data_IF_453431215768
#
_entry.id   IF_453431215768
#
_cell.length_a   1.000
_cell.length_b   1.000
_cell.length_c   1.000
_cell.angle_alpha   90.00
_cell.angle_beta   90.00
_cell.angle_gamma   90.00
#
_symmetry.space_group_name_H-M   'P 1'
#
loop_
_entity.id
_entity.type
_entity.pdbx_description
1 polymer ?
#
# COMPACT_ATOMS: atom_id res chain seq x y z
N UNK A 1 -5.76 1.22 -11.98
CA UNK A 1 -6.06 1.07 -11.30
C UNK A 1 -6.07 -0.59 -11.60
N UNK A 2 -5.33 -1.43 -11.27
CA UNK A 2 -5.33 -2.90 -11.34
C UNK A 2 -6.42 -3.41 -9.86
N UNK A 3 -7.47 -3.46 -9.64
CA UNK A 3 -7.91 -3.90 -8.68
C UNK A 3 -7.09 -5.15 -7.77
N UNK A 4 -7.45 -5.41 -6.33
CA UNK A 4 -6.51 -6.33 -5.80
C UNK A 4 -7.08 -7.35 -5.26
N UNK A 5 -6.61 -8.32 -7.06
CA UNK A 5 -7.25 -9.75 -7.46
C UNK A 5 -6.57 -10.50 -6.51
N UNK A 6 -6.66 -10.76 -5.32
CA UNK A 6 -6.25 -12.15 -4.14
C UNK A 6 -5.07 -12.69 -5.06
N UNK A 7 -4.15 -12.17 -6.42
CA UNK A 7 -2.97 -12.97 -6.76
C UNK A 7 -1.85 -12.97 -5.80
N UNK A 8 -1.72 -14.57 -5.51
CA UNK A 8 -0.33 -14.76 -4.47
C UNK A 8 1.25 -14.95 -5.24
N UNK A 9 2.02 -14.44 -4.95
CA UNK A 9 3.34 -15.03 -5.72
C UNK A 9 3.78 -15.25 -4.40
N UNK A 10 4.88 -16.34 -4.46
CA UNK A 10 5.58 -17.04 -3.41
C UNK A 10 6.80 -16.01 -3.87
N UNK A 11 7.86 -16.12 -2.70
CA UNK A 11 8.96 -15.23 -2.64
C UNK A 11 9.84 -15.35 -4.05
N UNK A 12 10.31 -16.85 -4.02
CA UNK A 12 11.02 -17.47 -4.74
C UNK A 12 10.77 -17.38 -6.42
N UNK A 13 9.57 -16.88 -6.44
CA UNK A 13 9.18 -16.85 -7.77
C UNK A 13 9.06 -15.23 -8.06
N UNK A 14 9.89 -14.12 -6.92
CA UNK A 14 9.62 -12.96 -7.29
C UNK A 14 11.04 -12.49 -7.62
N UNK A 15 11.73 -11.98 -8.28
CA UNK A 15 12.71 -11.28 -8.87
C UNK A 15 12.63 -9.54 -8.27
N UNK A 16 13.83 -8.93 -7.60
CA UNK A 16 13.60 -7.83 -6.70
C UNK A 16 14.80 -6.85 -8.23
N UNK A 17 15.39 -5.66 -8.39
CA UNK A 17 15.99 -5.10 -9.17
C UNK A 17 17.63 -5.26 -8.22
N UNK A 18 18.86 -5.32 -8.91
CA UNK A 18 19.78 -6.33 -8.33
C UNK A 18 20.66 -5.34 -7.23
N UNK A 19 19.97 -3.58 -7.26
CA UNK A 19 20.50 -2.42 -6.40
C UNK A 19 19.10 -2.48 -5.66
N UNK A 20 20.04 -2.78 -4.18
CA UNK A 20 18.87 -2.72 -3.19
C UNK A 20 18.01 -1.50 -3.71
N UNK A 21 16.73 -1.37 -2.86
CA UNK A 21 15.57 -0.82 -2.52
C UNK A 21 15.55 0.43 -1.39
N UNK A 22 16.06 1.52 -1.49
CA UNK A 22 16.32 2.37 -0.02
C UNK A 22 15.89 3.37 -0.42
N UNK A 23 14.90 4.11 -1.26
CA UNK A 23 14.30 5.04 -1.33
C UNK A 23 12.33 5.01 -2.34
N UNK A 24 11.82 5.85 -1.56
CA UNK A 24 10.63 5.90 -1.96
C UNK A 24 10.37 5.88 -3.63
N UNK A 25 9.60 5.48 -3.97
CA UNK A 25 9.48 5.71 -5.77
C UNK A 25 8.91 4.69 -6.14
N UNK A 26 8.39 4.65 -7.53
CA UNK A 26 8.20 3.54 -8.60
C UNK A 26 9.21 2.82 -8.51
N UNK A 27 8.93 1.37 -8.82
CA UNK A 27 10.13 0.40 -9.50
C UNK A 27 8.91 -1.13 -9.87
N UNK A 28 10.35 -1.82 -10.25
CA UNK A 28 9.58 -2.94 -11.36
C UNK A 28 10.69 -4.46 -10.46
N UNK A 29 9.08 -5.17 -10.50
CA UNK A 29 9.78 -6.46 -9.95
C UNK A 29 9.59 -7.34 -11.44
N UNK A 30 9.91 -8.86 -11.21
CA UNK A 30 9.88 -9.41 -12.06
C UNK A 30 9.68 -11.02 -11.23
N UNK A 31 8.32 -11.60 -12.22
CA UNK A 31 7.18 -12.72 -11.45
C UNK A 31 7.54 -13.89 -12.71
N UNK A 32 8.33 -14.82 -11.64
CA UNK A 32 8.58 -15.67 -13.11
C UNK A 32 7.46 -17.25 -12.81
N UNK A 33 6.69 -17.50 -13.76
CA UNK A 33 5.74 -18.42 -13.45
C UNK A 33 6.03 -19.63 -13.73
N UNK A 34 5.86 -20.69 -12.93
CA UNK A 34 6.48 -22.30 -13.10
C UNK A 34 7.59 -22.47 -13.64
N UNK A 35 8.72 -21.35 -13.63
CA UNK A 35 9.82 -21.33 -13.95
C UNK A 35 10.15 -21.12 -15.54
N UNK A 36 9.58 -20.69 -16.38
CA UNK A 36 9.07 -20.42 -17.79
C UNK A 36 9.17 -19.29 -18.40
N UNK A 37 7.62 -18.04 -17.60
CA UNK A 37 6.92 -16.99 -18.21
C UNK A 37 7.74 -15.88 -16.89
N UNK A 38 8.33 -15.02 -17.30
CA UNK A 38 8.49 -14.15 -16.56
C UNK A 38 7.69 -12.52 -16.78
N UNK A 39 6.94 -12.13 -15.72
CA UNK A 39 5.68 -11.14 -16.19
C UNK A 39 6.47 -10.35 -15.24
N UNK A 40 6.67 -8.47 -15.97
CA UNK A 40 7.59 -7.50 -15.26
C UNK A 40 5.92 -6.93 -14.87
N UNK A 41 5.89 -6.45 -13.12
CA UNK A 41 5.16 -6.29 -12.35
C UNK A 41 5.24 -4.58 -12.18
N UNK A 42 4.52 -3.44 -12.28
CA UNK A 42 4.78 -2.05 -11.59
C UNK A 42 4.77 -2.32 -9.82
N UNK A 43 5.55 -2.02 -9.19
CA UNK A 43 5.30 -1.58 -7.58
C UNK A 43 5.98 -0.30 -7.26
N UNK A 44 4.97 0.24 -6.49
CA UNK A 44 5.09 1.60 -5.70
C UNK A 44 5.65 1.32 -4.49
N UNK A 45 7.33 2.00 -3.98
CA UNK A 45 7.51 1.63 -2.57
C UNK A 45 7.16 3.12 -2.20
N UNK A 46 6.41 3.10 -0.65
CA UNK A 46 5.73 4.24 -0.15
C UNK A 46 6.06 3.85 1.20
N UNK A 47 5.88 5.30 2.11
CA UNK A 47 5.72 4.87 3.54
C UNK A 47 5.06 4.32 3.74
N UNK A 48 5.41 2.89 4.66
CA UNK A 48 4.71 2.37 5.71
C UNK A 48 4.03 3.16 6.84
N UNK A 49 2.21 2.50 6.26
CA UNK A 49 2.08 3.47 7.21
C UNK A 49 1.40 2.17 8.00
N UNK A 50 1.49 2.20 9.12
CA UNK A 50 0.96 1.52 10.42
C UNK A 50 -0.44 1.04 10.27
N UNK A 51 -1.17 0.16 9.55
CA UNK A 51 -3.11 0.40 9.24
C UNK A 51 -3.44 0.53 10.31
N UNK A 52 -4.42 1.53 10.45
CA UNK A 52 -4.97 2.53 11.29
C UNK A 52 -5.71 1.07 12.05
N UNK A 53 -6.05 0.56 13.08
CA UNK A 53 -6.91 -0.54 13.83
C UNK A 53 -8.26 -0.21 13.82
N UNK A 54 -9.42 -0.35 13.05
CA UNK A 54 -10.74 -0.39 13.35
C UNK A 54 -11.22 0.96 14.09
N UNK A 55 -11.08 0.74 15.60
CA UNK A 55 -10.90 1.33 16.99
C UNK A 55 -9.97 2.94 16.50
N UNK A 56 -8.84 2.90 15.80
CA UNK A 56 -8.66 4.14 15.51
C UNK A 56 -8.92 5.17 14.77
N UNK A 57 -9.24 4.58 13.44
CA UNK A 57 -9.93 4.86 12.32
C UNK A 57 -11.61 5.38 12.99
N UNK A 58 -12.09 4.74 13.64
CA UNK A 58 -13.76 5.13 14.57
C UNK A 58 -13.27 6.40 15.27
N UNK A 59 -12.34 6.32 15.97
CA UNK A 59 -11.59 7.85 16.72
C UNK A 59 -11.37 9.05 16.33
N UNK A 60 -10.64 8.78 14.88
CA UNK A 60 -10.41 9.89 13.96
C UNK A 60 -11.41 10.39 14.10
N UNK A 61 -12.52 9.38 13.21
CA UNK A 61 -13.73 9.82 12.29
C UNK A 61 -14.73 11.01 13.45
N UNK A 62 -15.13 10.52 14.90
CA UNK A 62 -15.19 10.99 15.77
C UNK A 62 -14.70 12.33 15.99
N UNK A 63 -13.32 12.42 16.50
CA UNK A 63 -12.91 13.78 16.65
C UNK A 63 -12.81 14.79 15.51
N UNK A 64 -12.71 14.33 14.26
CA UNK A 64 -13.47 15.02 13.23
C UNK A 64 -14.82 15.67 12.96
N UNK A 65 -15.55 14.64 13.48
CA UNK A 65 -16.80 15.50 13.30
C UNK A 65 -17.41 16.09 14.65
N UNK A 66 -16.38 16.40 15.88
CA UNK A 66 -16.68 17.26 16.77
C UNK A 66 -15.70 17.96 16.78
N UNK A 67 -14.82 18.55 15.72
CA UNK A 67 -14.42 19.73 15.46
C UNK A 67 -14.91 20.35 14.18
N UNK A 68 -15.99 19.94 13.48
CA UNK A 68 -16.34 20.01 12.75
C UNK A 68 -17.84 20.99 13.26
N UNK A 69 -18.78 20.52 13.87
CA UNK A 69 -19.67 20.57 15.12
C UNK A 69 -19.26 21.78 15.60
N UNK A 70 -17.52 22.17 16.27
CA UNK A 70 -17.37 23.44 17.20
C UNK A 70 -17.03 24.42 16.18
N UNK A 71 -16.79 24.09 14.88
CA UNK A 71 -16.65 25.20 14.12
C UNK A 71 -17.78 25.97 13.49
N UNK A 72 -19.21 24.80 13.29
CA UNK A 72 -20.42 25.85 12.86
C UNK A 72 -20.91 26.02 13.87
N UNK A 73 -20.70 25.80 15.39
CA UNK A 73 -20.86 26.81 16.35
C UNK A 73 -20.31 28.09 16.25
N UNK A 74 -19.30 28.15 15.64
CA UNK A 74 -18.57 29.68 16.16
C UNK A 74 -18.62 30.36 14.70
N UNK A 75 -19.38 30.01 13.56
CA UNK A 75 -19.67 30.76 12.60
C UNK A 75 -21.29 30.96 12.77
#
# INVERSE_FOLDING_TARGET
FVPQLGVFVPPHALKLPEEPITRWGEYWCDVTVNGLDSVRVPMSVVQFMRPKTKRYRHWLAMQEAQLAARKEQLL
#
